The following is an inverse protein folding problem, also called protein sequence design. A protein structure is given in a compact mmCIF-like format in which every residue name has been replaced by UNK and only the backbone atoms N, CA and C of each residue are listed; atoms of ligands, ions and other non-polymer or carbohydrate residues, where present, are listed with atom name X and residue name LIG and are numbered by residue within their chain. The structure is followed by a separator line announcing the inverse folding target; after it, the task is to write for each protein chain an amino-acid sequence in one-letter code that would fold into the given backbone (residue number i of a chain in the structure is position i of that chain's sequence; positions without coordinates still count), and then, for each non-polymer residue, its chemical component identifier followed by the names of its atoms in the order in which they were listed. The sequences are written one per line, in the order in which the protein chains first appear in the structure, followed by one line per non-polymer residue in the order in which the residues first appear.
data_IF_897055462168
#
_entry.id   IF_897055462168
#
_cell.length_a   1.000
_cell.length_b   1.000
_cell.length_c   1.000
_cell.angle_alpha   90.00
_cell.angle_beta   90.00
_cell.angle_gamma   90.00
#
_symmetry.space_group_name_H-M   'P 1'
#
loop_
_entity.id
_entity.type
_entity.pdbx_description
1 polymer ?
#
# COMPACT_ATOMS: atom_id res chain seq x y z
N UNK A 1 13.02 -12.97 -45.27
CA UNK A 1 13.69 -13.08 -44.11
C UNK A 1 15.20 -13.59 -43.82
N UNK A 2 16.36 -13.16 -43.24
CA UNK A 2 17.47 -13.48 -43.62
C UNK A 2 17.45 -14.65 -41.97
N UNK A 3 18.01 -15.92 -42.88
CA UNK A 3 18.42 -17.31 -41.74
C UNK A 3 19.27 -16.65 -40.80
N UNK A 4 20.31 -15.57 -41.27
CA UNK A 4 21.68 -15.44 -40.27
C UNK A 4 21.18 -14.81 -39.02
N UNK A 5 19.91 -14.36 -38.71
CA UNK A 5 19.58 -13.51 -37.52
C UNK A 5 19.21 -14.31 -36.43
N UNK A 6 19.28 -15.72 -36.58
CA UNK A 6 18.88 -16.78 -35.54
C UNK A 6 19.84 -17.77 -35.27
N UNK A 7 19.94 -18.71 -34.03
CA UNK A 7 21.19 -19.11 -33.87
C UNK A 7 20.72 -20.46 -34.80
N UNK A 8 21.67 -21.47 -34.68
CA UNK A 8 21.53 -22.73 -35.53
C UNK A 8 20.30 -23.35 -35.06
N UNK A 9 19.95 -24.55 -35.52
CA UNK A 9 19.06 -25.73 -35.34
C UNK A 9 19.14 -26.13 -33.76
N UNK A 10 18.96 -26.23 -32.90
CA UNK A 10 19.59 -27.56 -31.71
C UNK A 10 18.65 -28.54 -32.05
N UNK A 11 18.91 -29.79 -31.49
CA UNK A 11 18.77 -31.02 -31.17
C UNK A 11 17.26 -31.08 -30.57
N UNK A 12 17.08 -30.56 -30.01
CA UNK A 12 15.09 -29.65 -29.67
C UNK A 12 14.52 -29.75 -30.55
N UNK A 13 14.54 -29.06 -31.76
CA UNK A 13 13.84 -28.20 -32.28
C UNK A 13 14.12 -29.34 -33.54
N UNK A 14 15.09 -30.28 -33.89
CA UNK A 14 15.30 -30.99 -34.89
C UNK A 14 13.97 -32.48 -34.63
N UNK A 15 14.15 -32.18 -33.12
CA UNK A 15 13.39 -34.00 -32.44
C UNK A 15 11.90 -32.97 -32.79
N UNK A 16 11.45 -32.09 -31.87
CA UNK A 16 9.96 -31.24 -32.47
C UNK A 16 9.68 -31.29 -33.41
N UNK A 17 10.46 -30.90 -34.99
CA UNK A 17 9.97 -30.90 -35.99
C UNK A 17 9.49 -32.57 -37.05
N UNK A 18 10.29 -33.28 -36.20
CA UNK A 18 10.08 -35.11 -36.78
C UNK A 18 9.53 -35.22 -36.58
N UNK A 19 8.70 -34.85 -34.85
CA UNK A 19 7.36 -35.62 -34.10
C UNK A 19 6.76 -34.71 -34.79
N UNK A 20 6.23 -33.45 -34.97
CA UNK A 20 5.28 -32.57 -34.90
C UNK A 20 4.83 -31.79 -36.30
N UNK A 21 6.06 -31.98 -36.60
CA UNK A 21 6.06 -30.90 -37.97
C UNK A 21 6.39 -29.33 -37.67
N UNK A 22 7.29 -28.36 -37.94
CA UNK A 22 7.32 -27.10 -38.34
C UNK A 22 6.89 -26.75 -39.38
N UNK A 23 5.95 -25.47 -39.72
CA UNK A 23 5.90 -25.13 -40.77
C UNK A 23 7.01 -24.37 -41.47
N UNK A 24 7.74 -24.34 -42.50
CA UNK A 24 8.54 -23.36 -43.08
C UNK A 24 9.03 -22.32 -42.37
N UNK A 25 9.61 -21.66 -42.15
CA UNK A 25 10.13 -20.70 -42.16
C UNK A 25 9.72 -20.26 -40.53
N UNK A 26 9.37 -21.45 -39.78
CA UNK A 26 9.26 -20.99 -38.13
C UNK A 26 10.37 -21.57 -37.38
N UNK A 27 10.36 -21.23 -36.06
CA UNK A 27 11.63 -21.72 -34.79
C UNK A 27 10.70 -21.94 -33.63
N UNK A 28 11.12 -22.73 -32.66
CA UNK A 28 10.76 -22.87 -31.65
C UNK A 28 11.52 -21.52 -30.75
N UNK A 29 10.54 -20.41 -30.00
CA UNK A 29 10.61 -19.26 -29.80
C UNK A 29 11.45 -19.61 -28.53
N UNK A 30 10.95 -20.27 -27.55
CA UNK A 30 11.84 -21.13 -26.78
C UNK A 30 13.37 -21.71 -26.87
N UNK A 31 13.47 -21.95 -28.09
CA UNK A 31 15.08 -22.62 -28.27
C UNK A 31 15.80 -21.43 -29.11
N UNK A 32 15.56 -20.81 -30.03
CA UNK A 32 15.83 -19.87 -31.30
C UNK A 32 16.53 -18.48 -30.52
N UNK A 33 18.01 -18.47 -30.34
CA UNK A 33 18.25 -17.47 -30.38
C UNK A 33 18.51 -16.21 -31.12
N UNK A 34 18.00 -14.93 -30.59
CA UNK A 34 18.42 -13.69 -31.77
C UNK A 34 20.04 -13.54 -31.90
N UNK A 35 20.29 -13.43 -32.90
CA UNK A 35 21.82 -12.69 -33.37
C UNK A 35 21.86 -11.37 -33.75
N UNK A 36 20.31 -11.02 -34.61
CA UNK A 36 20.58 -9.80 -35.40
C UNK A 36 19.39 -9.45 -35.10
N UNK A 37 18.81 -8.47 -36.32
CA UNK A 37 17.32 -7.87 -36.27
C UNK A 37 16.28 -9.00 -36.89
N UNK A 38 15.36 -8.96 -36.59
CA UNK A 38 14.42 -10.30 -36.44
C UNK A 38 13.20 -9.44 -36.98
N UNK A 39 12.16 -9.93 -37.85
CA UNK A 39 10.59 -10.09 -37.31
C UNK A 39 10.27 -11.02 -37.05
N UNK A 40 9.26 -11.01 -36.05
CA UNK A 40 8.41 -11.80 -35.63
C UNK A 40 7.08 -12.07 -35.66
N UNK A 41 6.73 -12.85 -36.29
CA UNK A 41 5.35 -13.23 -36.43
C UNK A 41 4.82 -13.87 -35.48
N UNK A 42 4.05 -13.54 -34.34
CA UNK A 42 3.68 -14.40 -33.58
C UNK A 42 2.03 -14.89 -33.05
N UNK A 43 1.78 -16.00 -33.69
CA UNK A 43 0.38 -16.13 -34.32
C UNK A 43 -0.45 -16.43 -33.29
N UNK A 44 -2.10 -15.89 -33.92
CA UNK A 44 -2.70 -15.02 -32.84
C UNK A 44 -3.28 -16.08 -31.77
N UNK A 45 -3.31 -17.28 -32.34
CA UNK A 45 -2.99 -18.75 -30.74
C UNK A 45 -2.42 -18.60 -29.54
N UNK A 46 -1.22 -17.77 -30.41
CA UNK A 46 -0.02 -17.51 -29.07
C UNK A 46 0.25 -16.61 -28.09
N UNK A 47 -0.40 -15.38 -29.26
CA UNK A 47 -1.08 -14.40 -27.97
C UNK A 47 -1.75 -14.55 -27.01
N UNK A 48 -1.34 -14.48 -25.80
CA UNK A 48 -2.61 -14.76 -25.02
C UNK A 48 -3.69 -13.32 -24.84
N UNK A 49 -4.73 -13.85 -25.31
CA UNK A 49 -5.35 -12.73 -25.05
C UNK A 49 -5.33 -11.96 -23.66
N UNK A 50 -5.22 -10.59 -24.06
CA UNK A 50 -5.11 -9.92 -22.78
C UNK A 50 -6.28 -10.51 -21.76
N UNK A 51 -6.06 -10.97 -20.87
CA UNK A 51 -6.62 -11.24 -19.90
C UNK A 51 -7.94 -10.15 -19.43
N UNK A 52 -8.57 -9.77 -20.06
CA UNK A 52 -9.78 -8.89 -19.51
C UNK A 52 -10.09 -9.35 -18.30
N UNK A 53 -9.61 -9.06 -17.44
CA UNK A 53 -10.09 -9.48 -15.97
C UNK A 53 -10.94 -8.11 -16.12
N UNK A 54 -11.89 -8.15 -16.42
CA UNK A 54 -13.21 -7.61 -15.99
C UNK A 54 -13.63 -7.83 -14.53
N UNK A 55 -13.07 -7.77 -13.46
CA UNK A 55 -13.64 -7.05 -12.39
C UNK A 55 -14.17 -6.41 -12.46
N UNK A 56 -15.79 -6.87 -13.03
CA UNK A 56 -16.96 -5.99 -12.99
C UNK A 56 -16.64 -4.99 -11.22
N UNK A 57 -16.24 -3.95 -11.71
CA UNK A 57 -16.52 -3.34 -10.52
C UNK A 57 -17.81 -3.23 -10.10
N UNK A 58 -18.70 -4.11 -9.78
CA UNK A 58 -19.54 -3.61 -8.76
C UNK A 58 -19.54 -2.52 -8.05
N UNK A 59 -19.97 -1.07 -8.31
CA UNK A 59 -19.89 -0.19 -7.86
C UNK A 59 -20.61 -0.07 -6.33
N UNK A 60 -20.15 -0.98 -5.44
CA UNK A 60 -20.60 -1.09 -4.20
C UNK A 60 -20.12 0.21 -2.81
N UNK A 61 -20.94 0.90 -2.90
CA UNK A 61 -21.05 2.29 -2.44
C UNK A 61 -20.49 1.25 -0.78
N UNK A 62 -19.43 1.26 -0.41
CA UNK A 62 -18.65 1.06 0.59
C UNK A 62 -19.25 2.08 1.62
N UNK A 63 -19.78 2.71 2.68
CA UNK A 63 -19.64 3.11 3.69
C UNK A 63 -18.87 3.20 4.77
N UNK A 64 -17.39 3.75 4.24
CA UNK A 64 -16.39 3.77 4.99
C UNK A 64 -16.38 3.83 6.60
N UNK A 65 -16.32 2.98 7.63
CA UNK A 65 -16.11 3.47 8.72
C UNK A 65 -14.84 2.70 9.53
N UNK A 66 -13.67 2.97 8.77
CA UNK A 66 -12.82 2.40 9.34
C UNK A 66 -12.60 2.20 10.94
N UNK A 67 -12.52 1.21 11.83
CA UNK A 67 -12.30 0.77 13.19
C UNK A 67 -11.19 1.96 13.94
N UNK A 68 -9.72 2.33 13.18
CA UNK A 68 -8.88 2.80 13.24
C UNK A 68 -8.52 4.28 12.22
N UNK A 69 -8.80 5.23 12.95
CA UNK A 69 -8.43 6.71 12.41
C UNK A 69 -7.81 7.33 12.80
N UNK A 70 -6.96 8.30 12.00
CA UNK A 70 -5.73 9.01 12.22
C UNK A 70 -6.41 10.69 12.30
N UNK A 71 -5.68 11.35 13.46
CA UNK A 71 -6.21 12.66 14.10
C UNK A 71 -5.32 13.59 13.91
N UNK A 72 -4.52 14.74 13.52
CA UNK A 72 -3.99 15.43 13.72
C UNK A 72 -3.91 16.53 14.75
N UNK A 73 -3.60 16.87 15.49
CA UNK A 73 -3.67 17.85 16.68
C UNK A 73 -2.97 18.82 17.51
N UNK A 74 -3.11 19.95 17.64
CA UNK A 74 -2.65 21.17 18.14
C UNK A 74 -2.67 21.14 19.61
N UNK A 75 -1.76 20.77 20.54
CA UNK A 75 -2.15 20.22 21.79
C UNK A 75 -1.25 21.68 22.58
N UNK A 76 -1.73 22.47 23.33
CA UNK A 76 -1.35 23.72 24.23
C UNK A 76 -0.40 23.20 24.30
N UNK A 77 0.44 24.22 24.67
CA UNK A 77 1.87 24.18 25.29
C UNK A 77 1.56 24.40 26.96
N UNK A 78 2.91 23.39 27.98
CA UNK A 78 2.31 24.12 29.64
C UNK A 78 2.32 25.20 29.58
N UNK A 79 1.37 25.52 30.13
CA UNK A 79 1.56 27.06 31.11
C UNK A 79 1.27 27.03 32.68
N UNK A 80 2.08 28.30 33.24
CA UNK A 80 2.49 28.06 34.71
C UNK A 80 0.96 28.33 35.07
N UNK A 81 0.16 28.69 34.47
CA UNK A 81 -1.10 29.37 35.27
C UNK A 81 -1.98 28.46 34.70
N UNK A 82 -2.34 27.61 33.85
CA UNK A 82 -3.19 26.59 33.60
C UNK A 82 -2.38 25.51 33.57
N UNK A 83 -2.23 24.37 35.24
CA UNK A 83 -1.47 23.30 34.96
C UNK A 83 -2.30 22.55 35.11
N UNK A 84 -2.11 21.93 34.36
CA UNK A 84 -2.71 20.58 33.50
C UNK A 84 -1.69 19.50 33.16
N UNK A 85 -1.75 18.05 32.90
CA UNK A 85 -1.31 17.14 32.54
C UNK A 85 -1.07 16.98 31.28
N UNK A 86 -0.07 16.18 30.13
CA UNK A 86 -0.19 16.09 28.78
C UNK A 86 -1.45 15.53 28.21
N UNK A 87 -1.85 14.19 28.88
CA UNK A 87 -2.67 13.78 28.72
C UNK A 87 -4.57 14.86 28.55
N UNK A 88 -4.17 15.65 29.72
CA UNK A 88 -5.49 15.76 29.78
C UNK A 88 -5.09 17.09 28.81
N UNK A 89 -4.17 18.14 28.57
CA UNK A 89 -4.40 18.77 27.22
C UNK A 89 -4.38 18.20 25.78
N UNK A 90 -3.73 17.04 25.50
CA UNK A 90 -4.15 16.23 24.18
C UNK A 90 -5.43 15.70 24.41
N UNK A 91 -6.54 15.36 25.37
CA UNK A 91 -8.02 15.27 25.79
C UNK A 91 -8.59 16.24 25.27
N UNK A 92 -8.37 17.85 26.02
CA UNK A 92 -8.79 18.81 25.79
C UNK A 92 -8.60 19.15 23.85
N UNK A 93 -7.48 19.46 23.65
CA UNK A 93 -6.91 19.28 22.01
C UNK A 93 -7.95 18.49 20.84
N UNK A 94 -8.17 17.32 21.00
CA UNK A 94 -8.87 16.21 20.40
C UNK A 94 -10.55 16.49 20.88
N UNK A 95 -11.07 16.98 21.64
CA UNK A 95 -12.16 17.80 22.21
C UNK A 95 -12.48 18.98 21.24
N UNK A 96 -11.77 19.91 21.67
CA UNK A 96 -11.88 20.88 20.74
C UNK A 96 -12.05 20.93 19.27
N UNK A 97 -10.77 20.07 18.67
CA UNK A 97 -10.62 20.12 17.21
C UNK A 97 -11.42 19.12 16.34
N UNK A 98 -11.67 17.83 17.42
CA UNK A 98 -12.53 16.72 16.57
C UNK A 98 -13.79 16.42 17.29
N UNK A 99 -14.20 17.29 18.22
CA UNK A 99 -15.32 16.76 18.86
C UNK A 99 -15.62 15.45 19.35
N UNK A 100 -14.19 14.60 20.06
CA UNK A 100 -13.62 13.58 20.63
C UNK A 100 -13.48 13.63 21.73
N UNK A 101 -15.06 13.80 22.96
CA UNK A 101 -15.10 13.91 24.30
C UNK A 101 -14.48 12.95 25.24
N UNK A 102 -14.43 11.87 24.74
CA UNK A 102 -13.73 10.87 25.80
C UNK A 102 -12.47 10.10 24.96
N UNK A 103 -11.26 9.88 25.32
CA UNK A 103 -10.35 8.65 24.85
C UNK A 103 -9.40 8.22 25.99
N UNK A 104 -9.18 7.03 26.04
CA UNK A 104 -8.31 6.06 26.65
C UNK A 104 -6.90 6.07 26.15
N UNK A 105 -5.73 5.92 27.06
CA UNK A 105 -4.61 5.75 27.17
C UNK A 105 -3.69 4.85 27.83
N UNK A 106 -2.92 3.70 27.34
CA UNK A 106 -2.36 2.88 28.03
C UNK A 106 -0.87 3.54 28.51
N UNK A 107 -0.19 2.65 29.29
CA UNK A 107 0.60 3.32 29.93
C UNK A 107 2.01 3.35 29.19
N UNK A 108 1.87 2.54 27.67
CA UNK A 108 3.43 2.66 26.94
C UNK A 108 3.09 3.82 26.45
N UNK A 109 1.72 3.90 26.29
CA UNK A 109 1.65 5.10 24.92
C UNK A 109 1.87 6.79 26.37
N UNK A 110 1.27 6.52 27.36
CA UNK A 110 1.55 7.65 28.00
C UNK A 110 2.54 7.59 28.86
N UNK A 111 3.72 6.89 28.89
CA UNK A 111 5.45 7.13 29.17
C UNK A 111 6.03 7.78 28.00
N UNK A 112 5.50 7.66 26.67
CA UNK A 112 6.12 8.42 25.69
C UNK A 112 5.57 9.70 25.53
N UNK A 113 4.48 9.78 25.53
CA UNK A 113 3.19 11.07 25.24
C UNK A 113 4.48 12.60 25.34
N UNK A 114 4.86 12.39 26.52
CA UNK A 114 5.58 13.73 26.76
C UNK A 114 6.95 14.01 25.81
N UNK A 115 7.80 13.19 25.76
CA UNK A 115 8.71 13.11 24.24
C UNK A 115 7.85 13.50 23.43
N UNK A 116 6.89 12.93 22.96
CA UNK A 116 6.07 13.01 21.39
C UNK A 116 6.01 13.91 21.12
N UNK A 117 4.98 14.58 22.20
CA UNK A 117 4.43 15.89 21.95
C UNK A 117 5.82 17.28 21.81
N UNK A 118 6.82 16.74 22.78
CA UNK A 118 7.97 17.88 22.83
C UNK A 118 8.54 18.13 21.38
N UNK A 119 8.79 16.38 20.68
CA UNK A 119 9.57 16.26 19.60
C UNK A 119 8.52 16.96 18.41
N UNK A 120 7.34 17.30 18.24
CA UNK A 120 6.03 17.45 17.23
C UNK A 120 6.15 18.88 17.78
N UNK A 121 6.60 19.42 18.88
CA UNK A 121 6.50 20.91 18.57
C UNK A 121 4.99 21.29 19.33
N UNK A 122 4.63 20.35 19.86
CA UNK A 122 3.15 20.29 20.59
C UNK A 122 1.97 20.02 19.56
N UNK A 123 2.35 19.68 18.17
CA UNK A 123 1.67 18.98 16.98
C UNK A 123 1.98 17.68 17.28
N UNK A 124 0.62 16.53 17.25
CA UNK A 124 0.82 15.45 16.79
C UNK A 124 -0.37 14.85 16.26
N UNK A 125 -0.14 13.60 15.24
CA UNK A 125 -0.88 12.68 14.92
C UNK A 125 -1.30 11.42 16.06
N UNK A 126 -2.33 11.06 15.96
CA UNK A 126 -2.56 10.40 16.61
C UNK A 126 -3.77 9.39 16.08
N UNK A 127 -3.30 8.07 16.36
CA UNK A 127 -4.10 7.12 15.99
C UNK A 127 -5.15 6.42 16.78
N UNK A 128 -6.44 6.87 17.19
CA UNK A 128 -7.71 5.79 17.75
C UNK A 128 -8.22 5.00 17.18
N UNK A 129 -8.37 3.84 17.79
CA UNK A 129 -9.37 2.62 17.78
C UNK A 129 -10.56 2.78 18.26
N UNK A 130 -11.84 2.62 17.28
CA UNK A 130 -13.12 2.44 17.97
C UNK A 130 -13.15 1.35 17.06
N UNK A 131 -13.64 0.31 17.93
CA UNK A 131 -14.35 -1.09 17.51
C UNK A 131 -16.04 -0.73 17.28
N UNK A 132 -16.09 0.25 17.86
CA UNK A 132 -17.94 0.40 17.54
C UNK A 132 -18.89 -0.43 18.76
N UNK A 133 -17.89 -0.92 19.45
CA UNK A 133 -18.56 -2.18 20.54
C UNK A 133 -18.44 -1.18 22.17
N UNK A 134 -16.78 -0.68 21.79
CA UNK A 134 -16.44 0.16 23.32
C UNK A 134 -17.00 1.82 22.71
N UNK A 135 -17.80 1.91 23.91
CA UNK A 135 -18.27 3.82 24.22
C UNK A 135 -16.88 4.66 23.76
N UNK A 136 -15.49 4.33 23.82
CA UNK A 136 -14.33 5.38 24.50
C UNK A 136 -13.50 4.71 23.51
N UNK A 137 -13.27 5.76 22.44
CA UNK A 137 -11.85 5.26 21.70
C UNK A 137 -10.85 5.28 22.35
N UNK A 138 -9.88 4.16 22.32
CA UNK A 138 -8.45 4.00 22.38
C UNK A 138 -7.11 4.28 21.75
N UNK A 139 -6.59 5.22 22.36
CA UNK A 139 -5.35 5.61 21.75
C UNK A 139 -4.44 4.46 21.32
N UNK A 140 -3.96 3.80 20.57
CA UNK A 140 -3.27 3.45 20.30
C UNK A 140 -1.58 3.69 19.72
N UNK A 141 -1.57 4.68 19.03
CA UNK A 141 -0.31 5.02 18.92
C UNK A 141 -0.32 6.95 18.46
N UNK A 142 1.30 7.13 18.58
CA UNK A 142 1.27 8.83 18.81
C UNK A 142 2.22 9.07 18.00
N UNK A 143 2.00 9.83 17.03
CA UNK A 143 3.76 10.44 15.99
C UNK A 143 3.52 11.75 16.28
N UNK A 144 4.99 12.42 16.18
CA UNK A 144 4.90 13.98 16.59
C UNK A 144 4.94 14.65 14.59
N UNK A 145 3.96 15.92 15.05
CA UNK A 145 3.97 16.37 13.74
C UNK A 145 2.62 15.62 13.26
N UNK A 146 2.47 16.15 11.57
CA UNK A 146 1.88 15.55 10.62
C UNK A 146 2.25 14.00 10.36
N UNK A 147 1.47 12.99 10.51
CA UNK A 147 2.21 11.54 10.32
C UNK A 147 1.28 11.38 8.26
N UNK A 148 2.44 11.32 7.72
CA UNK A 148 2.06 11.59 6.07
C UNK A 148 1.99 10.34 5.11
N UNK A 149 2.83 9.07 5.85
CA UNK A 149 3.03 7.96 5.43
C UNK A 149 1.34 7.04 5.33
N UNK A 150 0.94 7.17 4.19
CA UNK A 150 0.01 6.28 4.11
C UNK A 150 0.08 4.70 4.76
N UNK A 151 -1.03 3.97 4.98
CA UNK A 151 -0.76 2.44 5.39
C UNK A 151 -0.82 1.98 3.72
#
# INVERSE_FOLDING_TARGET
MSADALSEWNKVEERYHEKRGLAEGRRLGCQACVQGDVVIDVPAESQVHKQVIRKDASVRSVNMNPATRLFYVEVQEPDMHEPSGDFERLKNALQAQWSINDVELDYFQLNKLQRVLRKGNWAVTVALYNDHTNKTPHIIEIWPGLYEKGL
#
